data_IF_487297442010
#
_entry.id   IF_487297442010
#
_cell.length_a   1.000
_cell.length_b   1.000
_cell.length_c   1.000
_cell.angle_alpha   90.00
_cell.angle_beta   90.00
_cell.angle_gamma   90.00
#
_symmetry.space_group_name_H-M   'P 1'
#
loop_
_entity.id
_entity.type
_entity.pdbx_description
1 polymer ?
#
# COMPACT_ATOMS: atom_id res chain seq x y z
N UNK A 1 14.87 -8.01 5.37
CA UNK A 1 14.45 -7.54 6.36
C UNK A 1 12.71 -6.40 5.85
N UNK A 2 12.32 -6.96 5.93
CA UNK A 2 10.65 -6.41 5.47
C UNK A 2 10.38 -5.82 6.55
N UNK A 3 10.36 -4.64 6.90
CA UNK A 3 9.73 -3.80 8.08
C UNK A 3 7.95 -3.90 8.32
N UNK A 4 7.54 -4.59 8.82
CA UNK A 4 6.11 -4.64 8.93
C UNK A 4 6.09 -3.19 9.64
N UNK A 5 5.22 -1.81 9.50
CA UNK A 5 5.08 -0.75 10.05
C UNK A 5 3.73 -0.98 10.86
N UNK A 6 4.39 -0.82 12.51
CA UNK A 6 3.90 -0.74 13.98
C UNK A 6 3.27 0.51 14.08
N UNK A 7 2.30 0.78 14.51
CA UNK A 7 1.38 1.66 14.83
C UNK A 7 2.25 2.45 16.28
N UNK A 8 2.47 3.46 16.14
CA UNK A 8 2.86 4.55 17.44
C UNK A 8 1.73 4.17 18.68
N UNK A 9 2.07 4.29 19.84
CA UNK A 9 0.66 3.75 20.78
C UNK A 9 -0.22 5.05 21.02
N UNK A 10 0.28 6.54 20.02
CA UNK A 10 -0.69 7.18 20.26
C UNK A 10 -1.07 7.37 19.18
N UNK A 11 -1.26 6.33 17.94
CA UNK A 11 -1.84 6.33 16.94
C UNK A 11 -3.24 6.12 16.56
N UNK A 12 -3.92 7.06 15.88
CA UNK A 12 -5.26 6.12 15.51
C UNK A 12 -5.68 5.68 14.40
N UNK A 13 -5.12 4.46 13.97
CA UNK A 13 -5.14 4.34 12.92
C UNK A 13 -6.54 4.11 12.00
N UNK A 14 -6.39 4.44 10.69
CA UNK A 14 -7.88 4.78 9.98
C UNK A 14 -8.35 3.15 9.43
N UNK A 15 -9.87 2.96 9.56
CA UNK A 15 -10.26 1.59 9.29
C UNK A 15 -10.25 1.24 8.48
N UNK A 16 -10.20 2.08 7.05
CA UNK A 16 -9.88 1.74 5.59
C UNK A 16 -8.66 1.68 5.68
N UNK A 17 -7.77 1.40 6.34
CA UNK A 17 -5.88 1.60 5.97
C UNK A 17 -5.40 0.50 5.28
N UNK A 18 -5.27 -0.01 4.09
CA UNK A 18 -4.56 -1.28 3.41
C UNK A 18 -2.78 -1.45 4.52
N UNK A 19 -2.84 -2.98 4.98
CA UNK A 19 -1.61 -2.78 5.44
C UNK A 19 -0.94 -3.69 4.93
N UNK A 20 0.13 -2.67 4.03
CA UNK A 20 1.05 -2.92 2.54
C UNK A 20 2.64 -2.82 3.24
N UNK A 21 3.44 -3.18 3.00
CA UNK A 21 4.74 -3.26 3.07
C UNK A 21 5.59 -3.42 1.72
N UNK A 22 6.98 -2.70 1.95
CA UNK A 22 8.18 -2.55 0.27
C UNK A 22 8.56 -4.14 0.39
N UNK A 23 7.79 -3.87 -1.08
CA UNK A 23 7.75 -5.69 -2.26
C UNK A 23 6.43 -5.94 -2.38
N UNK A 24 5.60 -5.22 -1.23
CA UNK A 24 4.25 -5.42 -2.16
C UNK A 24 3.90 -4.68 -3.68
N UNK A 25 2.94 -5.76 -4.40
CA UNK A 25 2.21 -5.76 -5.86
C UNK A 25 1.19 -4.70 -5.75
N UNK A 26 1.26 -4.21 -5.94
CA UNK A 26 -0.25 -2.83 -6.08
C UNK A 26 -0.75 -2.38 -7.26
N UNK A 27 -1.95 -2.21 -7.45
CA UNK A 27 -2.47 -1.62 -9.16
C UNK A 27 -3.00 -0.49 -8.77
N UNK A 28 -2.68 0.60 -9.67
CA UNK A 28 -3.84 2.00 -9.35
C UNK A 28 -5.30 1.89 -9.94
N UNK A 29 -5.77 2.31 -8.86
CA UNK A 29 -7.51 2.62 -9.00
C UNK A 29 -7.86 4.06 -9.48
N UNK A 30 -7.38 5.52 -9.38
CA UNK A 30 -7.25 6.13 -9.55
C UNK A 30 -6.35 6.71 -10.86
N UNK A 31 -6.79 7.78 -11.31
CA UNK A 31 -6.16 8.66 -11.97
C UNK A 31 -4.76 9.17 -10.93
N UNK A 32 -3.72 9.55 -11.24
CA UNK A 32 -2.33 9.47 -10.86
C UNK A 32 -1.86 10.25 -12.07
N UNK A 33 -0.88 11.33 -11.48
CA UNK A 33 -0.59 12.10 -12.49
C UNK A 33 0.67 11.54 -13.41
N UNK A 34 0.91 11.32 -14.44
CA UNK A 34 2.16 10.46 -15.42
C UNK A 34 2.05 8.84 -14.84
N UNK A 35 0.59 8.24 -14.14
CA UNK A 35 0.66 6.96 -14.06
C UNK A 35 -0.65 6.92 -14.67
N UNK A 36 -1.08 5.88 -15.76
CA UNK A 36 -2.27 4.74 -16.07
C UNK A 36 -3.16 4.54 -15.14
N UNK A 37 -4.64 4.25 -15.25
CA UNK A 37 -5.07 3.62 -13.98
C UNK A 37 -4.61 2.10 -14.38
N UNK A 38 -5.03 1.60 -13.73
CA UNK A 38 -4.55 -0.15 -14.27
C UNK A 38 -3.30 -0.66 -14.17
N UNK A 39 -2.27 0.85 -14.05
CA UNK A 39 -0.73 0.33 -13.94
C UNK A 39 -0.02 -0.15 -12.62
N UNK A 40 0.52 -1.59 -12.61
CA UNK A 40 0.79 -2.37 -11.63
C UNK A 40 1.95 -1.95 -11.18
N UNK A 41 2.36 -1.57 -10.20
CA UNK A 41 3.74 -0.96 -9.12
C UNK A 41 4.50 -1.94 -7.87
N UNK A 42 4.97 -1.50 -7.90
CA UNK A 42 5.73 -2.10 -6.48
C UNK A 42 5.73 -1.23 -5.06
N UNK A 43 5.08 -1.19 -3.82
CA UNK A 43 5.49 -0.77 -2.69
C UNK A 43 6.90 -0.44 -2.60
N UNK A 44 7.84 0.58 -2.61
CA UNK A 44 9.33 0.52 -2.19
C UNK A 44 9.65 1.44 -1.00
N UNK A 45 8.45 2.51 0.03
CA UNK A 45 8.31 2.38 1.39
C UNK A 45 6.70 2.84 1.65
N UNK A 46 6.76 2.23 3.24
CA UNK A 46 5.26 1.88 3.81
C UNK A 46 5.34 2.83 4.74
N UNK A 47 5.22 3.79 5.10
CA UNK A 47 5.42 4.63 6.51
C UNK A 47 3.84 5.73 6.39
N UNK A 48 4.27 5.73 7.90
CA UNK A 48 2.29 6.76 8.53
C UNK A 48 2.92 6.70 10.00
N UNK A 49 1.98 7.50 10.41
CA UNK A 49 1.49 7.88 11.71
C UNK A 49 0.33 7.36 12.38
N UNK A 50 -0.76 8.64 11.87
CA UNK A 50 -2.32 8.12 12.10
C UNK A 50 -2.67 6.98 10.38
N UNK A 51 -2.12 7.87 9.47
CA UNK A 51 -2.17 6.72 8.12
C UNK A 51 -0.98 6.48 7.14
N UNK A 52 -1.22 5.47 7.05
CA UNK A 52 -0.05 4.68 6.25
C UNK A 52 -0.21 5.08 4.94
N UNK A 53 1.09 5.89 4.29
CA UNK A 53 1.45 6.23 3.26
C UNK A 53 2.14 5.39 1.82
N UNK A 54 1.99 5.75 0.78
CA UNK A 54 2.97 4.59 0.19
C UNK A 54 3.64 5.31 -0.95
N UNK A 55 5.10 4.84 -0.95
CA UNK A 55 5.67 5.04 -1.99
C UNK A 55 5.64 3.87 -3.22
N UNK A 56 5.51 4.00 -3.85
CA UNK A 56 5.02 2.91 -5.23
C UNK A 56 6.12 3.14 -6.28
N UNK A 57 6.34 2.19 -6.98
CA UNK A 57 7.57 2.80 -7.92
C UNK A 57 6.86 1.90 -9.15
N UNK A 58 6.43 2.30 -10.08
CA UNK A 58 5.95 1.89 -11.39
C UNK A 58 7.10 0.78 -12.47
N UNK A 59 6.05 0.66 -13.42
CA UNK A 59 7.28 -0.29 -14.48
C UNK A 59 8.15 0.59 -15.37
N UNK A 60 7.46 1.73 -15.78
CA UNK A 60 8.12 3.12 -16.45
C UNK A 60 9.19 3.89 -15.67
N UNK A 61 9.15 3.36 -14.52
CA UNK A 61 10.81 3.70 -13.30
C UNK A 61 9.64 4.90 -12.76
N UNK A 62 8.84 5.57 -12.96
CA UNK A 62 7.80 6.54 -12.07
C UNK A 62 8.17 6.17 -11.30
N UNK A 63 8.08 7.12 -9.82
CA UNK A 63 8.14 7.17 -8.60
C UNK A 63 6.73 7.85 -7.93
N UNK A 64 5.97 7.31 -7.48
CA UNK A 64 4.49 8.02 -6.79
C UNK A 64 4.58 8.39 -5.08
N UNK A 65 4.50 9.28 -4.42
CA UNK A 65 4.61 8.86 -3.08
C UNK A 65 3.18 9.28 -2.27
N UNK A 66 2.90 9.20 -1.30
CA UNK A 66 1.20 9.90 -0.78
C UNK A 66 0.47 8.82 -1.17
N UNK A 67 0.32 7.58 -1.53
CA UNK A 67 -0.58 6.73 -1.70
C UNK A 67 -1.63 6.26 -1.01
N UNK A 68 -2.27 5.92 -0.95
CA UNK A 68 -3.59 5.20 0.01
C UNK A 68 -4.37 4.29 -0.80
N UNK A 69 -5.37 3.65 0.74
CA UNK A 69 -6.34 3.13 -0.55
C UNK A 69 -7.40 3.74 -1.58
N UNK A 70 -7.43 4.93 -1.39
CA UNK A 70 -8.24 5.99 -2.77
C UNK A 70 -7.45 5.65 -3.83
N UNK A 71 -6.02 5.53 -4.28
CA UNK A 71 -5.24 5.16 -5.36
C UNK A 71 -5.11 4.10 -5.56
N UNK A 72 -4.85 3.05 -4.69
CA UNK A 72 -3.62 1.91 -4.93
C UNK A 72 -4.99 0.86 -4.39
N UNK A 73 -4.36 -0.27 -5.02
CA UNK A 73 -5.48 -1.68 -4.58
C UNK A 73 -4.18 -3.03 -4.43
N UNK A 74 -4.27 -3.41 -3.45
CA UNK A 74 -3.27 -4.87 -3.38
C UNK A 74 -3.48 -6.15 -4.53
N UNK A 75 -2.59 -6.48 -5.12
CA UNK A 75 -2.97 -7.67 -6.64
C UNK A 75 -1.99 -8.74 -6.07
N UNK A 76 -2.61 -9.90 -6.63
CA UNK A 76 -1.93 -10.98 -6.89
C UNK A 76 -1.50 -11.99 -5.29
N UNK A 77 -0.06 -12.19 -5.41
CA UNK A 77 0.01 -12.46 -3.99
C UNK A 77 -0.16 -11.67 -2.92
N UNK A 78 0.13 -10.55 -2.84
CA UNK A 78 -0.23 -8.97 -1.67
C UNK A 78 -2.04 -9.54 -1.11
N UNK A 79 -2.89 -9.39 -2.14
CA UNK A 79 -4.40 -9.11 -2.13
C UNK A 79 -4.74 -10.55 -1.47
N UNK A 80 -3.55 -11.82 -1.73
CA UNK A 80 -3.99 -13.21 -1.09
C UNK A 80 -3.52 -13.29 0.29
N UNK A 81 -2.43 -12.32 0.81
CA UNK A 81 -1.81 -12.56 1.90
C UNK A 81 -2.47 -11.66 2.74
N UNK A 82 -2.90 -10.30 2.47
CA UNK A 82 -4.33 -9.06 2.77
C UNK A 82 -5.36 -10.09 3.73
N UNK A 83 -6.24 -10.95 2.44
CA UNK A 83 -7.42 -11.64 2.71
C UNK A 83 -6.93 -12.58 3.83
N UNK A 84 -5.96 -13.56 3.88
CA UNK A 84 -5.39 -13.95 4.98
C UNK A 84 -5.02 -13.47 6.13
N UNK A 85 -4.53 -12.67 6.38
CA UNK A 85 -4.62 -11.78 7.71
C UNK A 85 -5.43 -11.53 8.30
N UNK A 86 -6.53 -10.64 7.30
CA UNK A 86 -7.87 -10.15 7.88
C UNK A 86 -9.16 -11.29 8.02
N UNK A 87 -9.04 -12.53 8.05
CA UNK A 87 -9.82 -14.08 8.28
C UNK A 87 -8.94 -14.12 9.64
N UNK A 88 -7.67 -13.67 9.98
CA UNK A 88 -7.08 -14.28 11.40
C UNK A 88 -7.24 -13.19 12.31
N UNK A 89 -7.57 -12.13 11.68
CA UNK A 89 -8.49 -10.90 13.02
C UNK A 89 -9.15 -11.58 13.87
N UNK A 90 -9.39 -11.98 15.12
CA UNK A 90 -10.81 -11.87 16.09
C UNK A 90 -11.99 -11.64 15.73
#
# INVERSE_FOLDING_TARGET
MTASWKPHALASPHADQISLRAGDTVVTTAEIQGVAVGSEGKVILANGFNWLRYRVRFADGTEVGDLDQRNIAPVGKTAKRLARANKRKP
#
